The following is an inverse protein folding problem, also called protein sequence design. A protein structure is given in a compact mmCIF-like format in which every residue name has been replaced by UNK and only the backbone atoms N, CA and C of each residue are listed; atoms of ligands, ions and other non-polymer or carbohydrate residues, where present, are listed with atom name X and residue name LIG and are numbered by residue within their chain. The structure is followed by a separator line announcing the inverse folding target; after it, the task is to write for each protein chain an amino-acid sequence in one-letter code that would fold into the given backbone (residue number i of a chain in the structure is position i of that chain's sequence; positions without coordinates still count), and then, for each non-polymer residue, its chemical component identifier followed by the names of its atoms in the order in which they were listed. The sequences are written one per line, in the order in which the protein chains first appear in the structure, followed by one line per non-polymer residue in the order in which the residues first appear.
data_IF_517631993365
#
_entry.id   IF_517631993365
#
_cell.length_a   1.000
_cell.length_b   1.000
_cell.length_c   1.000
_cell.angle_alpha   90.00
_cell.angle_beta   90.00
_cell.angle_gamma   90.00
#
_symmetry.space_group_name_H-M   'P 1'
#
loop_
_entity.id
_entity.type
_entity.pdbx_description
1 polymer ?
#
# COMPACT_ATOMS: atom_id res chain seq x y z
N UNK A 1 21.27 -0.96 -3.34
CA UNK A 1 19.92 -0.72 -2.47
C UNK A 1 19.72 1.10 -2.34
N UNK A 2 18.74 1.74 -3.36
CA UNK A 2 18.16 2.70 -2.72
C UNK A 2 18.16 3.73 -1.15
N UNK A 3 18.14 5.07 -1.11
CA UNK A 3 18.18 5.34 0.16
C UNK A 3 16.67 5.16 1.15
N UNK A 4 15.43 4.64 0.11
CA UNK A 4 14.55 4.88 0.40
C UNK A 4 14.49 3.29 1.57
N UNK A 5 15.03 2.77 0.37
CA UNK A 5 15.14 0.95 1.25
C UNK A 5 15.99 1.05 2.56
N UNK A 6 17.04 1.76 2.82
CA UNK A 6 17.82 1.93 3.77
C UNK A 6 17.08 2.36 5.15
N UNK A 7 16.15 3.69 4.23
CA UNK A 7 15.64 4.03 5.83
C UNK A 7 14.22 3.74 6.50
N UNK A 8 14.12 3.12 5.70
CA UNK A 8 12.59 2.03 6.02
C UNK A 8 12.89 0.70 6.68
N UNK A 9 14.11 -0.04 5.90
CA UNK A 9 14.52 -1.27 6.60
C UNK A 9 15.30 -0.65 7.87
N UNK A 10 15.57 0.36 8.07
CA UNK A 10 15.94 0.94 9.53
C UNK A 10 14.98 1.24 10.44
N UNK A 11 13.99 1.48 10.27
CA UNK A 11 12.76 2.17 10.36
C UNK A 11 11.87 0.75 11.29
N UNK A 12 12.07 -0.30 9.95
CA UNK A 12 11.45 -1.46 10.86
C UNK A 12 12.13 -2.61 11.66
N UNK A 13 13.28 -2.16 11.46
CA UNK A 13 14.01 -3.52 12.73
C UNK A 13 14.48 -2.46 13.79
N UNK A 14 14.10 -0.72 14.02
CA UNK A 14 14.63 -0.19 15.19
C UNK A 14 13.89 -0.77 16.24
N UNK A 15 13.23 -1.30 16.65
CA UNK A 15 12.54 -1.87 17.73
C UNK A 15 13.46 -2.97 18.07
N UNK A 16 14.21 -3.65 17.34
CA UNK A 16 14.91 -4.43 18.00
C UNK A 16 16.77 -3.58 17.56
N UNK A 17 16.70 -2.81 18.30
CA UNK A 17 17.88 -2.10 18.59
C UNK A 17 19.34 -1.59 17.34
N UNK A 18 19.00 -2.10 16.27
CA UNK A 18 19.77 -2.03 15.04
C UNK A 18 20.22 -0.68 14.98
N UNK A 19 21.58 -0.48 14.35
CA UNK A 19 22.29 0.52 13.97
C UNK A 19 22.30 1.06 12.95
N UNK A 20 21.47 2.52 12.76
CA UNK A 20 21.45 3.50 12.08
C UNK A 20 22.53 3.34 10.80
N UNK A 21 22.30 2.87 9.26
CA UNK A 21 23.25 2.50 8.45
C UNK A 21 22.75 3.24 7.38
N UNK A 22 23.86 3.93 6.86
CA UNK A 22 23.37 5.33 5.68
C UNK A 22 22.24 5.95 5.86
N UNK A 23 23.00 7.42 6.62
CA UNK A 23 22.14 8.92 6.98
C UNK A 23 22.95 9.68 5.64
N UNK A 24 22.48 9.89 4.79
CA UNK A 24 22.90 10.70 4.08
C UNK A 24 23.13 12.33 4.19
N UNK A 25 23.82 13.20 3.52
CA UNK A 25 24.39 13.97 4.39
C UNK A 25 25.31 13.82 5.44
N UNK A 26 26.78 13.42 5.37
CA UNK A 26 27.45 13.31 6.46
C UNK A 26 27.94 14.60 6.63
N UNK A 27 28.26 15.87 5.73
CA UNK A 27 28.57 17.30 6.17
C UNK A 27 26.96 18.52 5.74
N UNK A 28 27.64 19.21 5.94
CA UNK A 28 26.47 20.81 5.41
C UNK A 28 27.12 20.93 3.94
N UNK A 29 27.71 20.29 3.38
CA UNK A 29 27.87 20.75 1.92
C UNK A 29 27.34 19.36 0.90
N UNK A 30 27.14 18.28 1.44
CA UNK A 30 26.48 17.50 1.04
C UNK A 30 24.88 17.47 1.24
N UNK A 31 24.65 18.33 2.62
CA UNK A 31 23.09 18.40 2.61
C UNK A 31 22.62 19.66 1.71
N UNK A 32 23.33 20.21 1.17
CA UNK A 32 23.19 21.53 0.39
C UNK A 32 22.73 20.45 -1.00
N UNK A 33 23.37 19.51 -1.81
CA UNK A 33 23.28 19.28 -3.00
C UNK A 33 22.20 18.14 -2.60
N UNK A 34 21.56 18.11 -1.98
CA UNK A 34 20.32 16.90 -1.60
C UNK A 34 19.29 17.53 -2.11
N UNK A 35 18.56 16.81 -3.17
CA UNK A 35 17.16 17.30 -3.88
C UNK A 35 15.89 17.63 -3.17
N UNK A 36 15.23 17.63 -2.45
CA UNK A 36 14.30 18.60 -1.99
C UNK A 36 12.92 17.23 -1.87
N UNK A 37 12.24 16.53 -2.78
CA UNK A 37 11.70 15.21 -2.34
C UNK A 37 12.81 14.13 -1.73
N UNK A 38 14.34 14.23 -1.91
CA UNK A 38 14.87 13.42 -0.59
C UNK A 38 14.79 13.96 0.91
N UNK A 39 14.67 15.06 1.09
CA UNK A 39 14.32 15.50 2.26
C UNK A 39 12.87 15.51 2.79
N UNK A 40 11.93 15.57 1.71
CA UNK A 40 10.51 15.84 2.78
C UNK A 40 10.60 14.21 2.87
N UNK A 41 10.58 12.94 2.01
CA UNK A 41 10.91 11.84 2.18
C UNK A 41 11.07 11.05 3.25
N UNK A 42 12.44 11.87 3.75
CA UNK A 42 13.29 11.66 4.69
C UNK A 42 12.35 12.16 6.14
N UNK A 43 12.24 13.23 6.54
CA UNK A 43 11.26 14.53 7.26
C UNK A 43 10.17 13.43 7.59
N UNK A 44 9.53 13.10 6.33
CA UNK A 44 8.09 12.04 6.38
C UNK A 44 8.22 10.74 7.23
N UNK A 45 9.01 10.12 6.99
CA UNK A 45 9.54 8.71 7.71
C UNK A 45 9.65 9.00 9.13
N UNK A 46 10.71 9.84 9.52
CA UNK A 46 11.12 9.91 10.63
C UNK A 46 9.45 10.93 11.38
N UNK A 47 9.22 11.73 11.03
CA UNK A 47 7.97 12.11 11.64
C UNK A 47 7.12 10.99 12.26
N UNK A 48 6.49 9.63 11.27
CA UNK A 48 5.74 8.83 11.11
C UNK A 48 6.10 8.13 11.74
N UNK A 49 8.01 7.46 12.23
CA UNK A 49 8.45 7.00 13.17
C UNK A 49 8.25 7.41 14.45
N UNK A 50 8.09 8.80 14.82
CA UNK A 50 7.87 9.59 15.95
C UNK A 50 6.38 9.03 16.38
N UNK A 51 5.27 9.39 15.63
CA UNK A 51 4.01 9.02 15.43
C UNK A 51 3.81 7.71 15.80
N UNK A 52 4.54 6.76 15.42
CA UNK A 52 4.71 5.43 15.40
C UNK A 52 5.23 3.95 16.43
N UNK A 53 6.43 5.23 17.71
CA UNK A 53 7.26 4.66 18.04
C UNK A 53 7.12 3.25 19.25
N UNK A 54 5.41 3.18 19.74
CA UNK A 54 5.21 2.39 20.27
C UNK A 54 5.03 1.04 19.14
N UNK A 55 4.71 1.36 18.05
CA UNK A 55 4.51 0.50 17.52
C UNK A 55 5.98 -0.59 16.85
N UNK A 56 6.67 0.96 16.60
CA UNK A 56 7.97 0.20 16.44
C UNK A 56 8.59 -0.71 17.60
N UNK A 57 8.68 -0.49 18.78
CA UNK A 57 9.04 -1.22 20.02
C UNK A 57 8.53 -2.76 19.94
N UNK A 58 7.45 -2.61 19.36
CA UNK A 58 6.55 -4.00 19.37
C UNK A 58 7.17 -4.85 18.09
N UNK A 59 7.75 -4.86 17.15
CA UNK A 59 8.45 -5.41 15.97
C UNK A 59 8.96 -6.41 16.11
N UNK A 60 7.93 -7.57 15.72
CA UNK A 60 8.56 -8.91 15.34
C UNK A 60 9.20 -9.43 14.13
N UNK A 61 10.39 -9.73 14.10
CA UNK A 61 10.47 -10.31 12.68
C UNK A 61 10.22 -11.76 12.43
N UNK A 62 9.27 -11.30 11.55
CA UNK A 62 8.45 -12.62 10.94
C UNK A 62 9.11 -12.98 9.69
N UNK A 63 10.09 -14.40 9.82
CA UNK A 63 10.51 -15.23 9.36
C UNK A 63 11.84 -15.51 9.71
N UNK A 64 12.33 -16.37 9.57
CA UNK A 64 13.66 -17.34 9.79
C UNK A 64 14.75 -16.46 9.07
N UNK A 65 14.38 -16.27 7.77
CA UNK A 65 14.77 -15.71 6.31
C UNK A 65 15.37 -14.31 6.34
N UNK A 66 16.28 -13.73 6.45
CA UNK A 66 16.81 -12.72 6.91
C UNK A 66 16.47 -11.38 6.19
N UNK A 67 15.34 -11.17 5.04
CA UNK A 67 14.74 -10.35 4.01
C UNK A 67 13.70 -9.49 4.58
N UNK A 68 12.71 -10.00 5.80
CA UNK A 68 11.57 -9.74 5.89
C UNK A 68 10.74 -9.11 7.66
N UNK A 69 10.12 -7.53 7.47
CA UNK A 69 10.02 -7.40 9.02
C UNK A 69 7.91 -6.84 9.25
N UNK A 70 8.37 -7.47 10.02
CA UNK A 70 6.99 -7.11 10.69
C UNK A 70 6.91 -6.01 11.73
N UNK A 71 5.91 -4.96 11.45
CA UNK A 71 6.23 -4.00 12.74
C UNK A 71 4.67 -4.03 12.98
N UNK A 72 4.52 -3.98 14.45
CA UNK A 72 3.06 -4.33 14.92
C UNK A 72 2.13 -3.27 15.98
N UNK A 73 0.95 -3.08 16.13
CA UNK A 73 0.65 -2.27 17.38
C UNK A 73 -0.05 -2.62 18.28
N UNK A 74 -1.14 -3.70 17.89
CA UNK A 74 -2.04 -3.87 19.17
C UNK A 74 -3.27 -5.12 18.82
N UNK A 75 -2.52 -6.07 17.94
CA UNK A 75 -3.29 -7.11 17.62
C UNK A 75 -4.32 -7.29 16.75
N UNK A 76 -4.77 -6.00 16.04
CA UNK A 76 -6.07 -5.50 15.04
C UNK A 76 -5.17 -5.14 13.63
N UNK A 77 -4.36 -3.90 14.31
CA UNK A 77 -4.00 -3.23 13.00
C UNK A 77 -2.48 -3.23 13.31
N UNK A 78 -1.36 -2.82 12.41
CA UNK A 78 0.07 -2.95 12.69
C UNK A 78 0.09 -2.29 10.76
N UNK A 79 1.62 -2.89 10.85
CA UNK A 79 1.95 -2.07 10.00
C UNK A 79 3.28 -3.57 9.48
N UNK A 80 3.19 -3.66 7.77
CA UNK A 80 4.07 -4.88 7.34
C UNK A 80 4.90 -4.23 6.17
N UNK A 81 6.61 -4.36 6.65
CA UNK A 81 7.14 -3.93 5.85
C UNK A 81 8.06 -5.19 4.91
N UNK A 82 7.64 -4.90 3.65
CA UNK A 82 8.16 -6.37 2.78
C UNK A 82 9.44 -5.53 1.95
N UNK A 83 10.78 -6.29 2.35
CA UNK A 83 11.81 -5.54 1.48
C UNK A 83 11.94 -6.83 0.48
N UNK A 84 12.34 -6.71 -0.34
CA UNK A 84 13.35 -7.46 -1.60
C UNK A 84 14.64 -6.67 -2.41
N UNK A 85 15.70 -7.00 -1.31
CA UNK A 85 17.20 -7.59 -1.64
C UNK A 85 17.52 -7.48 -2.67
N UNK A 86 16.89 -8.59 -3.75
CA UNK A 86 17.35 -8.97 -4.91
C UNK A 86 16.54 -8.21 -5.91
N UNK A 87 17.84 -7.94 -7.24
CA UNK A 87 17.12 -7.89 -8.26
C UNK A 87 16.54 -7.67 -8.94
N UNK A 88 15.80 -8.72 -9.08
CA UNK A 88 14.81 -9.35 -10.12
C UNK A 88 13.66 -9.47 -8.96
N UNK A 89 12.03 -9.11 -9.47
CA UNK A 89 11.00 -9.29 -8.85
C UNK A 89 10.92 -10.54 -8.02
N UNK A 90 10.30 -10.89 -7.25
CA UNK A 90 9.85 -12.08 -6.49
C UNK A 90 7.95 -11.79 -5.56
N UNK A 91 7.84 -13.14 -6.15
CA UNK A 91 6.04 -13.02 -5.51
C UNK A 91 6.62 -13.97 -4.06
N UNK A 92 5.82 -13.39 -3.13
CA UNK A 92 5.91 -13.69 -2.02
C UNK A 92 4.46 -13.85 -1.38
N UNK A 93 4.46 -14.83 -0.86
CA UNK A 93 3.28 -15.57 -0.55
C UNK A 93 3.34 -15.64 1.67
N UNK A 94 1.92 -14.53 1.83
CA UNK A 94 2.14 -14.37 3.41
C UNK A 94 0.70 -14.85 3.98
N UNK A 95 0.80 -15.29 4.92
CA UNK A 95 -0.46 -16.05 5.53
C UNK A 95 -0.92 -15.00 6.73
N UNK A 96 -1.94 -14.55 7.16
CA UNK A 96 -2.48 -13.82 7.48
C UNK A 96 -2.99 -14.52 9.27
N UNK A 97 -1.99 -14.48 10.09
CA UNK A 97 -2.45 -15.47 10.92
C UNK A 97 -2.09 -14.74 12.44
N UNK A 98 -1.97 -15.64 13.79
CA UNK A 98 -1.11 -15.36 14.75
C UNK A 98 0.08 -15.23 15.27
N UNK A 99 0.75 -16.12 13.53
CA UNK A 99 2.28 -15.78 13.78
C UNK A 99 2.56 -14.70 13.51
N UNK A 100 1.88 -13.71 12.34
CA UNK A 100 1.84 -12.29 12.37
C UNK A 100 1.36 -11.45 13.29
N UNK A 101 0.79 -12.03 14.72
CA UNK A 101 0.55 -12.00 15.90
C UNK A 101 -1.00 -10.99 15.34
N UNK A 102 -1.72 -11.39 14.83
CA UNK A 102 -2.85 -11.12 14.52
C UNK A 102 -3.68 -11.93 15.38
N UNK A 103 -4.96 -11.73 15.99
CA UNK A 103 -5.61 -11.89 17.05
C UNK A 103 -6.92 -12.42 16.23
N UNK A 104 -6.77 -13.63 16.50
CA UNK A 104 -8.49 -13.89 15.82
C UNK A 104 -9.43 -12.67 15.89
N UNK A 105 -10.39 -12.57 15.20
CA UNK A 105 -11.36 -11.30 15.28
C UNK A 105 -12.13 -11.69 16.26
N UNK A 106 -12.96 -11.19 16.93
CA UNK A 106 -14.29 -11.79 17.90
C UNK A 106 -15.45 -11.02 17.01
N UNK A 107 -15.28 -10.21 16.24
CA UNK A 107 -16.16 -9.76 15.48
C UNK A 107 -15.96 -10.12 14.04
N UNK A 108 -17.45 -9.95 13.39
CA UNK A 108 -17.23 -10.27 11.73
C UNK A 108 -16.53 -8.93 11.69
N UNK A 109 -15.75 -9.02 10.57
CA UNK A 109 -15.25 -7.98 10.04
C UNK A 109 -13.64 -8.66 9.10
N UNK A 110 -13.27 -7.85 8.15
CA UNK A 110 -11.85 -7.94 7.61
C UNK A 110 -10.52 -6.81 7.83
N UNK A 111 -9.53 -7.55 7.33
CA UNK A 111 -8.20 -6.59 7.35
C UNK A 111 -8.47 -5.83 6.06
N UNK A 112 -8.32 -4.48 5.97
CA UNK A 112 -8.44 -3.83 5.00
C UNK A 112 -6.82 -3.43 4.70
N UNK A 113 -6.50 -3.63 3.86
CA UNK A 113 -4.48 -3.08 3.68
C UNK A 113 -4.56 -2.45 2.55
N UNK A 114 -3.79 -1.34 3.84
CA UNK A 114 -3.37 -0.39 2.36
C UNK A 114 -1.84 -0.22 2.17
N UNK A 115 -1.94 -0.06 1.28
CA UNK A 115 -0.16 -0.01 0.26
C UNK A 115 0.28 1.72 0.73
N UNK A 116 1.03 2.33 1.86
CA UNK A 116 1.35 3.31 2.50
C UNK A 116 2.68 3.88 1.81
N UNK A 117 3.24 2.99 1.41
CA UNK A 117 4.65 3.07 0.16
C UNK A 117 4.45 1.98 -0.53
N UNK A 118 5.26 2.33 -1.89
CA UNK A 118 5.36 3.26 -2.80
C UNK A 118 4.22 3.98 -2.95
N UNK A 119 3.20 3.54 -3.13
CA UNK A 119 1.86 4.10 -3.70
C UNK A 119 0.92 4.27 -2.46
N UNK A 120 -0.26 5.55 -2.12
CA UNK A 120 -0.86 5.33 -1.14
C UNK A 120 -2.70 4.77 -1.95
N UNK A 121 -2.63 3.58 -1.76
CA UNK A 121 -3.98 3.04 -2.28
C UNK A 121 -4.33 1.99 -1.02
N UNK A 122 -5.41 1.57 -1.54
CA UNK A 122 -5.86 0.15 -0.99
C UNK A 122 -5.49 -1.10 -1.64
N UNK A 123 -5.22 -2.17 -1.28
CA UNK A 123 -5.04 -2.91 -1.58
C UNK A 123 -5.89 -4.13 -1.83
N UNK A 124 -6.21 -5.26 -1.04
CA UNK A 124 -7.19 -5.97 -0.39
C UNK A 124 -7.43 -6.51 0.76
N UNK A 125 -8.98 -7.08 0.77
CA UNK A 125 -9.32 -7.47 2.08
C UNK A 125 -8.59 -8.46 2.34
N UNK A 126 -8.48 -8.80 3.41
CA UNK A 126 -7.59 -10.23 4.15
C UNK A 126 -8.42 -10.59 5.16
N UNK A 127 -8.74 -11.85 5.41
CA UNK A 127 -9.68 -12.82 6.36
C UNK A 127 -8.35 -13.68 7.27
N UNK A 128 -8.71 -13.94 8.28
CA UNK A 128 -8.03 -14.30 9.20
C UNK A 128 -7.73 -15.92 8.33
N UNK A 129 -6.26 -16.07 8.46
CA UNK A 129 -6.09 -17.90 8.19
C UNK A 129 -6.46 -17.29 6.26
N UNK A 130 -5.86 -16.19 6.00
CA UNK A 130 -6.02 -15.86 4.37
C UNK A 130 -4.26 -16.24 4.39
N UNK A 131 -4.22 -16.87 2.82
CA UNK A 131 -2.47 -16.91 2.36
C UNK A 131 -3.35 -15.56 1.03
N UNK A 132 -2.25 -14.65 0.95
CA UNK A 132 -1.91 -14.15 -0.06
C UNK A 132 -0.60 -13.66 -0.81
N UNK A 133 -0.97 -13.33 -2.26
CA UNK A 133 0.12 -13.28 -2.93
C UNK A 133 0.99 -11.82 -2.91
N UNK A 134 1.81 -11.27 -2.87
CA UNK A 134 2.33 -9.70 -3.33
C UNK A 134 3.61 -10.42 -4.10
N UNK A 135 3.78 -9.54 -5.43
CA UNK A 135 5.05 -8.87 -6.03
C UNK A 135 5.36 -7.70 -5.77
N UNK A 136 6.83 -8.10 -4.90
CA UNK A 136 7.86 -7.59 -4.78
C UNK A 136 8.95 -7.06 -6.12
N UNK A 137 9.15 -5.44 -6.19
CA UNK A 137 9.78 -5.47 -7.40
C UNK A 137 11.42 -5.49 -6.28
N UNK A 138 12.48 -5.58 -7.72
CA UNK A 138 13.72 -5.35 -7.55
C UNK A 138 14.29 -4.74 -6.55
N UNK A 139 15.03 -4.89 -5.61
CA UNK A 139 16.04 -3.78 -4.91
C UNK A 139 14.80 -3.03 -4.29
N UNK A 140 13.43 -2.85 -3.57
CA UNK A 140 12.46 -2.44 -3.14
C UNK A 140 12.22 -2.72 -2.10
N UNK A 141 11.36 -1.91 -1.57
CA UNK A 141 10.33 -1.71 -0.11
C UNK A 141 9.45 -1.42 -0.43
N UNK A 142 7.95 -2.24 0.23
CA UNK A 142 6.65 -1.98 0.17
C UNK A 142 6.00 -1.79 1.60
N UNK A 143 5.29 -0.69 2.02
CA UNK A 143 4.84 -0.33 2.85
C UNK A 143 3.54 -0.50 3.16
N UNK A 144 2.81 -1.86 3.82
CA UNK A 144 1.23 -1.44 3.97
C UNK A 144 0.83 -1.32 5.55
N UNK A 145 -0.36 -0.59 5.99
CA UNK A 145 -0.82 -0.52 6.56
C UNK A 145 -2.13 -1.68 6.43
N UNK A 146 -2.12 -1.93 8.02
CA UNK A 146 -3.20 -3.14 8.32
C UNK A 146 -3.83 -2.34 9.03
N UNK A 147 -5.74 -2.21 8.25
CA UNK A 147 -6.98 -1.84 9.83
C UNK A 147 -7.81 -2.71 9.62
N UNK A 148 -8.20 -3.41 11.08
CA UNK A 148 -9.60 -3.67 11.01
C UNK A 148 -10.65 -2.90 10.82
N UNK A 149 -11.58 -3.52 10.52
CA UNK A 149 -12.36 -2.77 9.64
C UNK A 149 -13.97 -3.52 9.93
N UNK A 150 -14.86 -3.30 10.68
CA UNK A 150 -15.90 -4.12 11.63
C UNK A 150 -17.17 -3.62 10.26
N UNK A 151 -17.12 -2.30 10.21
CA UNK A 151 -18.36 -1.25 9.56
C UNK A 151 -17.79 -0.22 8.32
N UNK A 152 -17.69 -0.18 7.62
CA UNK A 152 -17.77 0.77 6.38
C UNK A 152 -18.70 1.85 6.27
N UNK A 153 -17.93 3.00 6.28
CA UNK A 153 -19.16 4.64 6.38
C UNK A 153 -19.20 5.26 4.97
N UNK A 154 -18.21 5.02 4.53
CA UNK A 154 -17.50 6.12 3.09
C UNK A 154 -17.55 4.45 1.82
N UNK A 155 -17.77 4.35 0.63
CA UNK A 155 -17.12 3.71 -0.47
C UNK A 155 -15.45 3.71 -0.49
N UNK A 156 -15.37 2.62 -0.26
CA UNK A 156 -13.86 2.49 -0.31
C UNK A 156 -12.90 1.48 -1.54
N UNK A 157 -12.16 2.49 -2.63
CA UNK A 157 -11.73 1.52 -3.98
C UNK A 157 -10.26 0.76 -3.63
N UNK A 158 -10.36 -0.19 -4.11
CA UNK A 158 -9.20 -0.97 -3.56
C UNK A 158 -9.09 -2.13 -5.25
N UNK A 159 -7.18 -1.76 -4.98
CA UNK A 159 -6.60 -2.41 -6.32
C UNK A 159 -6.13 -0.90 -7.55
N UNK A 160 -6.66 0.14 -6.75
CA UNK A 160 -6.36 1.21 -7.62
C UNK A 160 -6.13 2.68 -6.52
N UNK A 161 -5.07 3.86 -7.11
CA UNK A 161 -5.19 4.67 -6.47
C UNK A 161 -6.36 5.97 -6.91
N UNK A 162 -7.03 6.56 -6.33
CA UNK A 162 -7.89 7.60 -6.17
C UNK A 162 -8.85 7.51 -5.02
N UNK A 163 -9.92 8.07 -5.42
CA UNK A 163 -11.21 8.18 -4.76
C UNK A 163 -12.31 7.97 -5.44
N UNK A 164 -13.34 7.07 -4.13
CA UNK A 164 -14.85 6.41 -5.05
C UNK A 164 -15.27 7.20 -4.18
N UNK A 165 -16.77 7.95 -4.61
CA UNK A 165 -18.05 8.80 -4.02
C UNK A 165 -19.16 8.30 -4.93
N UNK A 166 -19.97 7.89 -3.52
CA UNK A 166 -21.22 7.61 -3.84
C UNK A 166 -22.34 9.02 -4.53
N UNK A 167 -22.59 9.21 -5.28
CA UNK A 167 -24.17 10.71 -5.03
C UNK A 167 -25.45 9.85 -4.68
N UNK A 168 -26.15 11.10 -4.60
CA UNK A 168 -27.67 10.84 -4.14
C UNK A 168 -28.75 9.84 -5.08
N UNK A 169 -28.32 9.87 -6.64
CA UNK A 169 -28.75 9.13 -7.47
C UNK A 169 -28.44 7.96 -8.30
N UNK A 170 -27.80 7.17 -6.97
CA UNK A 170 -26.99 5.87 -6.68
C UNK A 170 -25.96 6.02 -8.40
N UNK A 171 -25.11 6.69 -8.69
CA UNK A 171 -24.35 6.84 -9.48
C UNK A 171 -22.89 6.85 -8.60
N UNK A 172 -21.84 5.46 -8.62
CA UNK A 172 -20.40 5.41 -8.13
C UNK A 172 -19.28 6.76 -9.18
N UNK A 173 -18.94 7.56 -8.30
CA UNK A 173 -17.91 8.18 -8.86
C UNK A 173 -16.48 7.91 -8.51
N UNK A 174 -15.61 7.76 -9.34
CA UNK A 174 -14.36 7.09 -8.99
C UNK A 174 -13.29 8.39 -9.93
N UNK A 175 -12.64 9.17 -8.95
CA UNK A 175 -11.71 10.59 -9.44
C UNK A 175 -10.67 9.79 -9.06
N UNK A 176 -9.44 10.70 -9.91
CA UNK A 176 -7.70 10.75 -9.46
C UNK A 176 -7.67 9.74 -9.28
N UNK A 177 -7.99 8.30 -10.51
CA UNK A 177 -7.84 7.33 -10.54
C UNK A 177 -6.23 7.33 -11.48
N UNK A 178 -4.92 6.93 -10.95
CA UNK A 178 -3.26 7.17 -11.07
C UNK A 178 -2.94 5.45 -11.05
N UNK A 179 -2.05 5.45 -11.77
CA UNK A 179 -1.19 4.64 -11.45
C UNK A 179 0.26 4.42 -12.17
N UNK A 180 1.46 3.28 -11.66
CA UNK A 180 2.71 3.10 -12.77
C UNK A 180 2.75 3.15 -14.24
N UNK A 181 3.30 3.92 -14.70
CA UNK A 181 3.21 4.32 -16.32
C UNK A 181 4.21 3.01 -16.97
N UNK A 182 3.47 1.87 -18.05
CA UNK A 182 3.23 1.25 -18.78
C UNK A 182 3.03 0.12 -18.05
N UNK A 183 1.93 -0.09 -16.68
CA UNK A 183 1.55 -1.05 -16.38
C UNK A 183 0.12 -1.25 -16.72
N UNK A 184 -0.45 -2.58 -16.54
CA UNK A 184 -1.72 -2.93 -16.20
C UNK A 184 -1.76 -3.18 -14.75
N UNK A 185 -3.68 -3.08 -14.56
CA UNK A 185 -4.30 -3.24 -13.40
C UNK A 185 -4.47 -4.91 -13.33
N UNK A 186 -3.18 -5.51 -12.76
CA UNK A 186 -3.37 -7.19 -12.81
C UNK A 186 -4.61 -7.64 -12.51
N UNK A 187 -4.48 -7.17 -11.17
CA UNK A 187 -5.81 -7.26 -10.17
C UNK A 187 -7.51 -6.77 -10.47
N UNK A 188 -8.49 -7.42 -10.32
CA UNK A 188 -9.34 -6.81 -10.52
C UNK A 188 -10.01 -5.39 -9.57
N UNK A 189 -10.12 -4.30 -10.06
CA UNK A 189 -10.76 -3.32 -9.55
C UNK A 189 -11.87 -2.90 -8.82
N UNK A 190 -12.35 -2.84 -7.34
CA UNK A 190 -13.23 -3.02 -6.95
C UNK A 190 -13.65 -2.42 -5.71
N UNK A 191 -14.71 -1.91 -5.41
CA UNK A 191 -15.85 -1.07 -4.68
C UNK A 191 -16.17 -1.32 -3.73
N UNK A 192 -16.14 -1.08 -2.21
CA UNK A 192 -17.08 -1.84 -0.98
C UNK A 192 -17.81 -0.59 -0.61
N UNK A 193 -19.05 -0.56 -0.92
CA UNK A 193 -19.85 0.00 -0.70
C UNK A 193 -20.64 0.40 1.03
N UNK A 194 -20.52 1.45 1.41
CA UNK A 194 -21.45 1.27 3.47
C UNK A 194 -22.64 0.44 3.08
N UNK A 195 -23.33 0.59 2.41
CA UNK A 195 -24.71 -0.73 2.58
C UNK A 195 -25.12 -1.29 1.19
N UNK A 196 -25.87 -1.63 0.86
CA UNK A 196 -26.22 -2.89 0.17
C UNK A 196 -27.27 -1.62 -0.92
N UNK A 197 -26.50 -1.22 -1.41
CA UNK A 197 -27.76 -0.15 -2.56
C UNK A 197 -27.49 -0.44 -4.27
N UNK A 198 -28.53 -0.79 -4.97
CA UNK A 198 -28.54 -0.92 -6.05
C UNK A 198 -27.47 0.36 -6.92
N UNK A 199 -26.68 -0.10 -7.37
CA UNK A 199 -25.67 0.95 -8.34
C UNK A 199 -25.91 0.55 -9.90
N UNK A 200 -26.51 2.12 -10.25
CA UNK A 200 -27.19 1.81 -12.02
C UNK A 200 -26.17 2.19 -12.92
N UNK A 201 -24.65 3.48 -11.91
CA UNK A 201 -23.43 3.41 -13.20
C UNK A 201 -22.25 3.77 -12.42
N UNK A 202 -21.57 3.53 -13.29
CA UNK A 202 -20.18 4.05 -12.66
C UNK A 202 -19.23 4.88 -13.48
N UNK A 203 -18.70 6.09 -12.83
CA UNK A 203 -18.20 6.28 -13.42
C UNK A 203 -16.56 7.19 -12.95
N UNK A 204 -15.57 6.46 -13.97
CA UNK A 204 -14.47 6.34 -13.79
C UNK A 204 -13.67 7.53 -14.88
N UNK A 205 -13.30 8.67 -13.92
CA UNK A 205 -12.51 10.11 -14.07
C UNK A 205 -13.87 10.40 -15.44
N UNK A 206 -14.47 10.75 -15.17
CA UNK A 206 -15.89 10.91 -15.78
C UNK A 206 -16.41 10.60 -16.85
N UNK A 207 -15.57 9.26 -17.16
CA UNK A 207 -16.14 8.00 -18.32
C UNK A 207 -17.10 6.89 -17.67
N UNK A 208 -17.98 6.51 -18.20
CA UNK A 208 -18.55 5.57 -18.09
C UNK A 208 -18.33 4.04 -17.97
N UNK A 209 -18.04 3.03 -17.17
CA UNK A 209 -17.32 1.70 -17.32
C UNK A 209 -18.22 0.89 -16.80
N UNK A 210 -18.35 -0.43 -17.08
CA UNK A 210 -18.94 -1.85 -17.07
C UNK A 210 -18.45 -1.54 -15.67
N UNK A 211 -19.47 -2.85 -15.30
CA UNK A 211 -19.56 -3.20 -13.92
C UNK A 211 -20.06 -4.41 -13.54
N UNK A 212 -19.91 -5.00 -12.11
CA UNK A 212 -20.40 -5.73 -12.19
C UNK A 212 -20.70 -5.69 -10.46
N UNK A 213 -21.90 -5.89 -10.38
CA UNK A 213 -22.64 -5.48 -8.28
C UNK A 213 -23.00 -7.50 -8.08
N UNK A 214 -22.07 -7.58 -6.61
CA UNK A 214 -22.63 -8.26 -5.91
C UNK A 214 -23.02 -8.05 -4.29
N UNK A 215 -24.02 -7.58 -4.04
CA UNK A 215 -24.35 -7.15 -2.77
C UNK A 215 -23.52 -5.66 -2.41
N UNK A 216 -22.96 -5.49 -1.58
CA UNK A 216 -22.40 -4.16 -1.73
C UNK A 216 -21.01 -3.98 -1.86
N UNK A 217 -20.35 -4.74 -2.91
CA UNK A 217 -19.39 -5.24 -3.61
C UNK A 217 -19.42 -5.07 -5.10
N UNK A 218 -18.96 -3.94 -5.89
CA UNK A 218 -18.74 -3.31 -7.10
C UNK A 218 -17.49 -4.06 -7.77
N UNK A 219 -17.65 -4.28 -8.93
CA UNK A 219 -16.05 -4.76 -9.41
C UNK A 219 -16.11 -4.57 -10.95
N UNK A 220 -15.08 -3.65 -11.04
CA UNK A 220 -14.83 -2.62 -12.51
C UNK A 220 -14.74 -4.39 -13.21
N UNK A 221 -14.95 -4.20 -14.73
CA UNK A 221 -14.90 -4.74 -15.47
C UNK A 221 -13.39 -5.66 -16.50
N UNK A 222 -13.48 -3.92 -16.57
CA UNK A 222 -11.66 -3.54 -17.39
C UNK A 222 -11.06 -3.18 -16.79
N UNK A 223 -10.09 -4.34 -17.40
CA UNK A 223 -8.30 -3.55 -16.76
C UNK A 223 -8.20 -2.22 -17.47
N UNK A 224 -7.57 -1.40 -16.47
CA UNK A 224 -6.90 0.08 -16.54
C UNK A 224 -5.60 -0.23 -16.95
N UNK A 225 -5.23 0.39 -18.22
CA UNK A 225 -3.78 0.33 -18.77
C UNK A 225 -3.21 1.80 -18.42
N UNK A 226 -2.06 1.84 -18.05
CA UNK A 226 -1.75 3.03 -17.57
C UNK A 226 -0.44 3.38 -19.05
N UNK A 227 -0.65 4.48 -19.36
CA UNK A 227 0.23 4.68 -20.78
C UNK A 227 1.89 4.83 -20.13
N UNK A 228 2.92 4.87 -20.92
CA UNK A 228 4.00 4.53 -20.97
C UNK A 228 4.80 3.67 -20.74
N UNK A 229 6.14 3.93 -20.45
CA UNK A 229 7.30 3.25 -20.34
C UNK A 229 6.87 2.69 -18.93
N UNK A 230 7.18 1.70 -18.33
CA UNK A 230 7.44 0.93 -16.81
C UNK A 230 8.99 0.92 -17.00
N UNK A 231 9.05 1.72 -15.78
CA UNK A 231 10.52 1.54 -15.32
C UNK A 231 10.79 1.22 -13.45
N UNK A 232 11.74 -0.17 -13.69
CA UNK A 232 11.74 -0.48 -12.55
C UNK A 232 11.65 0.53 -11.17
N UNK A 233 11.07 0.18 -10.01
CA UNK A 233 11.34 1.23 -8.87
C UNK A 233 12.49 1.65 -8.46
N UNK A 234 13.23 0.23 -8.62
CA UNK A 234 14.97 0.66 -8.53
C UNK A 234 15.76 1.93 -9.10
N UNK A 235 15.41 2.34 -9.97
CA UNK A 235 15.71 3.25 -10.94
C UNK A 235 15.07 4.70 -10.30
N UNK A 236 14.39 4.45 -9.27
CA UNK A 236 14.09 5.79 -8.67
C UNK A 236 13.62 7.23 -9.41
N UNK A 237 13.03 7.09 -10.50
CA UNK A 237 12.39 8.39 -11.07
C UNK A 237 10.80 8.08 -10.83
N UNK A 238 10.51 8.67 -10.03
CA UNK A 238 9.13 9.07 -9.27
C UNK A 238 8.37 10.35 -10.10
N UNK A 239 7.14 10.20 -10.40
CA UNK A 239 6.04 11.06 -11.19
C UNK A 239 6.21 11.16 -12.35
N UNK A 240 5.67 9.84 -13.23
CA UNK A 240 4.43 10.13 -14.07
C UNK A 240 2.97 9.90 -13.62
N UNK A 241 2.82 11.18 -13.07
CA UNK A 241 0.98 11.40 -13.22
C UNK A 241 0.52 11.53 -14.56
N UNK A 242 0.80 10.01 -15.82
CA UNK A 242 -0.88 9.91 -16.45
C UNK A 242 -2.29 9.75 -16.30
N UNK A 243 -2.64 11.07 -16.69
CA UNK A 243 -3.90 11.00 -16.73
C UNK A 243 -4.45 10.34 -18.03
N UNK A 244 -5.33 9.67 -17.47
CA UNK A 244 -5.72 8.31 -18.41
C UNK A 244 -6.38 9.07 -19.62
N UNK A 245 -5.48 9.65 -20.71
CA UNK A 245 -5.74 10.18 -22.00
C UNK A 245 -7.33 9.11 -23.12
N UNK A 246 -8.30 9.24 -23.42
CA UNK A 246 -9.31 9.16 -24.35
C UNK A 246 -8.64 7.68 -24.84
#
# INVERSE_FOLDING_TARGET
MGFSYSLLSNIATAGLNLIHTYIPARDLQEFYLLPEYFIEFWSYWLKWTDEHIEEIRNSIPFNFEQDWSLMKSNGLDGYLFLFNSYYKQVNRKILFDGKLNLKYPQEKGYWLLKEIYPQEKFILFIKYNQTNEFLLDGQSVTVYQLNFISTIDQPILVGISGQAFLTNKNILIINGVYGEAGTQTNNSIFIILPNEQLILNVLLNGIEKKFQQNTNIITLIDHLLFPGLYLPRSAEILNNTIIVSD
#
